data_IF_223178152812
#
_entry.id   IF_223178152812
#
_cell.length_a   1.000
_cell.length_b   1.000
_cell.length_c   1.000
_cell.angle_alpha   90.00
_cell.angle_beta   90.00
_cell.angle_gamma   90.00
#
_symmetry.space_group_name_H-M   'P 1'
#
loop_
_entity.id
_entity.type
_entity.pdbx_description
1 polymer ?
#
# COMPACT_ATOMS: atom_id res chain seq x y z
N UNK A 1 7.13 -10.65 13.03
CA UNK A 1 7.86 -9.13 12.72
C UNK A 1 7.93 -9.04 14.02
N UNK A 2 8.54 -7.73 14.25
CA UNK A 2 8.69 -7.14 15.60
C UNK A 2 8.61 -5.15 15.06
N UNK A 3 8.23 -5.16 16.39
CA UNK A 3 8.18 -3.76 16.42
C UNK A 3 8.96 -2.90 16.55
N UNK A 4 9.78 -2.43 15.58
CA UNK A 4 10.59 -1.25 15.21
C UNK A 4 10.74 -0.01 15.98
N UNK A 5 8.98 0.92 15.70
CA UNK A 5 9.54 2.07 16.62
C UNK A 5 7.35 2.20 16.28
N UNK A 6 7.16 3.09 17.15
CA UNK A 6 5.53 3.46 17.14
C UNK A 6 5.45 5.54 16.60
N UNK A 7 4.92 5.44 15.86
CA UNK A 7 4.76 7.09 15.35
C UNK A 7 3.38 7.21 15.49
N UNK A 8 3.08 8.80 15.05
CA UNK A 8 1.56 9.12 15.18
C UNK A 8 1.39 9.52 14.22
N UNK A 9 0.29 9.78 13.69
CA UNK A 9 -0.49 11.26 12.42
C UNK A 9 -0.03 10.15 11.50
N UNK A 10 -0.37 11.15 10.56
CA UNK A 10 -0.27 10.75 8.71
C UNK A 10 1.19 10.60 8.54
N UNK A 11 2.14 11.61 9.08
CA UNK A 11 4.12 11.41 8.89
C UNK A 11 4.42 9.73 9.22
N UNK A 12 3.41 9.29 10.25
CA UNK A 12 4.10 7.55 10.80
C UNK A 12 3.52 7.13 9.82
N UNK A 13 3.33 7.22 8.88
CA UNK A 13 2.82 5.92 7.96
C UNK A 13 3.42 6.60 6.89
N UNK A 14 4.27 7.75 6.26
CA UNK A 14 4.56 8.37 5.04
C UNK A 14 6.23 8.24 5.44
N UNK A 15 6.57 8.66 6.44
CA UNK A 15 7.87 8.72 6.63
C UNK A 15 8.74 7.29 6.83
N UNK A 16 8.53 6.51 7.50
CA UNK A 16 8.98 4.94 7.23
C UNK A 16 9.00 4.15 5.97
N UNK A 17 7.91 4.62 5.23
CA UNK A 17 7.49 4.21 3.82
C UNK A 17 8.59 4.56 2.71
N UNK A 18 8.93 5.89 2.93
CA UNK A 18 9.70 6.61 2.39
C UNK A 18 11.07 6.01 2.64
N UNK A 19 12.05 6.40 3.96
CA UNK A 19 13.06 5.96 4.07
C UNK A 19 13.24 4.25 4.22
N UNK A 20 12.43 3.31 4.53
CA UNK A 20 12.04 1.91 3.25
C UNK A 20 12.74 2.18 1.87
N UNK A 21 11.76 3.06 1.26
CA UNK A 21 12.41 3.08 -0.43
C UNK A 21 13.52 3.68 -0.85
N UNK A 22 14.60 4.23 0.57
CA UNK A 22 15.36 4.81 0.15
C UNK A 22 16.61 4.05 0.43
N UNK A 23 16.21 3.38 1.79
CA UNK A 23 17.29 1.94 1.67
C UNK A 23 17.24 1.35 1.20
N UNK A 24 16.40 0.61 0.25
CA UNK A 24 16.08 -0.03 -0.85
C UNK A 24 16.45 0.30 -1.83
N UNK A 25 17.19 1.58 -2.11
CA UNK A 25 18.39 2.14 -2.83
C UNK A 25 17.85 1.23 -5.00
N UNK A 26 16.19 1.31 -5.02
CA UNK A 26 15.80 0.91 -6.12
C UNK A 26 16.26 1.80 -7.08
N UNK A 27 16.73 1.44 -8.34
CA UNK A 27 17.38 1.91 -9.60
C UNK A 27 15.96 3.00 -9.51
N UNK A 28 16.29 4.36 -10.68
CA UNK A 28 14.99 5.33 -11.01
C UNK A 28 14.01 4.71 -12.15
N UNK A 29 13.09 4.73 -12.36
CA UNK A 29 11.63 4.00 -12.71
C UNK A 29 11.34 2.76 -12.13
N UNK A 30 11.97 2.17 -11.17
CA UNK A 30 11.43 1.20 -10.68
C UNK A 30 10.27 0.97 -9.71
N UNK A 31 9.23 -0.04 -10.42
CA UNK A 31 8.26 0.03 -10.28
C UNK A 31 7.78 -0.48 -8.62
N UNK A 32 7.17 0.84 -8.18
CA UNK A 32 5.60 0.12 -7.17
C UNK A 32 5.15 -0.37 -6.94
N UNK A 33 4.38 -1.82 -6.68
CA UNK A 33 3.21 -1.94 -7.10
C UNK A 33 2.39 -2.27 -5.78
N UNK A 34 1.01 -1.58 -6.42
CA UNK A 34 0.50 -1.86 -4.87
C UNK A 34 -0.89 -2.57 -5.31
N UNK A 35 -1.21 -3.42 -4.27
CA UNK A 35 -2.29 -4.16 -4.82
C UNK A 35 -3.87 -3.89 -3.35
N UNK A 36 -4.94 -3.64 -3.95
CA UNK A 36 -5.75 -3.30 -2.70
C UNK A 36 -6.83 -3.20 -3.81
N UNK A 37 -7.92 -3.14 -2.84
CA UNK A 37 -9.38 -2.95 -3.07
C UNK A 37 -9.76 -1.37 -3.34
N UNK A 38 -10.26 -1.12 -4.44
CA UNK A 38 -10.51 0.08 -5.24
C UNK A 38 -11.41 1.03 -4.44
N UNK A 39 -11.17 2.40 -4.30
CA UNK A 39 -12.23 3.39 -3.86
C UNK A 39 -11.30 3.35 -2.38
N UNK A 40 -11.42 2.40 -1.76
CA UNK A 40 -10.62 2.42 0.08
C UNK A 40 -9.39 2.74 -0.05
N UNK A 41 -8.66 1.19 -0.75
CA UNK A 41 -7.24 1.46 -0.81
C UNK A 41 -6.64 2.52 -1.68
N UNK A 42 -7.40 3.10 -2.74
CA UNK A 42 -6.73 4.12 -3.27
C UNK A 42 -6.71 5.29 -2.89
N UNK A 43 -7.31 6.29 -1.74
CA UNK A 43 -6.82 7.57 -1.38
C UNK A 43 -5.24 7.04 -0.42
N UNK A 44 -4.64 5.99 0.26
CA UNK A 44 -3.91 5.69 1.22
C UNK A 44 -2.93 5.52 -0.13
N UNK A 45 -2.63 4.89 -1.23
CA UNK A 45 -2.13 4.55 -2.50
C UNK A 45 -1.23 5.57 -2.88
N UNK A 46 -2.57 6.78 -3.27
CA UNK A 46 -2.17 7.57 -3.79
C UNK A 46 -1.19 9.04 -2.19
N UNK A 47 -1.57 9.07 -1.43
CA UNK A 47 -0.76 9.28 -0.31
C UNK A 47 0.45 9.27 -0.55
N UNK A 48 -0.05 7.39 -0.14
CA UNK A 48 1.96 7.24 0.07
C UNK A 48 3.43 7.19 -1.75
N UNK A 49 2.52 6.96 -2.43
CA UNK A 49 2.95 7.86 -4.12
C UNK A 49 3.23 9.56 -3.97
N UNK A 50 2.38 10.02 -3.30
CA UNK A 50 2.70 11.40 -3.22
C UNK A 50 4.19 11.64 -2.00
N UNK A 51 3.87 11.11 -1.02
CA UNK A 51 5.14 10.82 0.14
C UNK A 51 6.76 10.82 -0.94
N UNK A 52 6.34 10.03 -1.59
CA UNK A 52 7.69 9.09 -2.53
C UNK A 52 8.21 10.11 -3.98
N UNK A 53 7.31 11.01 -4.13
CA UNK A 53 7.31 11.59 -5.96
C UNK A 53 8.63 11.65 -6.25
N UNK A 54 9.50 12.31 -4.83
CA UNK A 54 10.88 12.62 -4.97
C UNK A 54 11.90 11.81 -5.25
N UNK A 55 11.83 10.29 -4.91
CA UNK A 55 12.61 9.10 -5.28
C UNK A 55 12.39 8.58 -6.81
N UNK A 56 11.89 9.10 -7.63
CA UNK A 56 11.37 8.80 -9.19
C UNK A 56 11.56 7.30 -9.66
N UNK A 57 10.38 7.00 -8.61
CA UNK A 57 9.99 5.82 -8.84
C UNK A 57 8.66 6.00 -9.17
N UNK A 58 8.10 4.70 -10.03
CA UNK A 58 6.81 4.42 -10.86
C UNK A 58 5.99 3.62 -9.73
N UNK A 59 4.91 4.74 -9.64
CA UNK A 59 3.86 3.95 -8.19
C UNK A 59 2.59 3.23 -9.23
N UNK A 60 2.16 2.52 -9.27
CA UNK A 60 1.07 1.97 -9.92
C UNK A 60 0.35 0.97 -8.96
N UNK A 61 -1.19 1.29 -9.52
CA UNK A 61 -2.56 0.44 -8.03
C UNK A 61 -2.66 -0.62 -8.92
N UNK A 62 -2.92 -1.61 -8.85
CA UNK A 62 -3.44 -2.78 -9.52
C UNK A 62 -4.82 -3.36 -8.22
N UNK A 63 -6.08 -2.75 -8.51
CA UNK A 63 -7.39 -3.45 -8.10
C UNK A 63 -7.38 -4.64 -7.69
N UNK A 64 -7.61 -5.21 -6.65
CA UNK A 64 -7.29 -6.73 -6.34
C UNK A 64 -6.08 -7.39 -6.55
N UNK A 65 -5.90 -8.28 -7.69
CA UNK A 65 -5.40 -8.79 -8.01
C UNK A 65 -5.16 -8.57 -9.92
N UNK A 66 -6.32 -7.84 -10.42
CA UNK A 66 -6.26 -7.72 -12.11
C UNK A 66 -5.27 -6.63 -12.21
N UNK A 67 -4.67 -7.39 -12.72
CA UNK A 67 -3.41 -6.52 -13.57
C UNK A 67 -3.38 -5.80 -14.86
N UNK A 68 -4.67 -6.03 -15.70
CA UNK A 68 -5.03 -5.92 -16.92
C UNK A 68 -5.64 -4.34 -16.52
N UNK A 69 -5.89 -4.32 -15.42
CA UNK A 69 -6.82 -3.47 -14.89
C UNK A 69 -5.45 -1.90 -14.22
N UNK A 70 -4.54 -2.41 -14.52
CA UNK A 70 -3.33 -1.73 -13.67
C UNK A 70 -3.43 0.05 -13.99
N UNK A 71 -2.97 0.70 -12.93
CA UNK A 71 -3.22 2.15 -13.11
C UNK A 71 -1.97 2.68 -12.47
N UNK A 72 -1.37 3.42 -13.67
CA UNK A 72 -0.27 4.41 -13.01
C UNK A 72 -0.58 5.72 -12.24
N UNK A 73 0.04 5.74 -11.01
CA UNK A 73 -0.31 6.88 -10.14
C UNK A 73 0.67 8.80 -11.06
N UNK A 74 0.15 9.78 -11.17
CA UNK A 74 0.88 10.71 -11.53
C UNK A 74 0.41 11.98 -10.94
N UNK A 75 1.48 12.72 -10.53
CA UNK A 75 1.03 14.06 -10.15
C UNK A 75 -0.04 14.99 -10.59
N UNK A 76 -0.75 15.19 -10.42
CA UNK A 76 -1.68 16.45 -10.99
C UNK A 76 -1.43 17.44 -10.30
N UNK A 77 -1.36 18.71 -11.43
CA UNK A 77 -1.07 19.91 -10.78
C UNK A 77 -2.27 20.69 -10.14
N UNK A 78 -2.49 21.39 -8.75
CA UNK A 78 -3.47 21.66 -7.84
C UNK A 78 -4.37 20.59 -7.64
N UNK A 79 -3.97 19.39 -7.90
CA UNK A 79 -4.92 18.05 -7.13
C UNK A 79 -4.47 16.67 -6.23
N UNK A 80 -2.80 16.95 -6.86
CA UNK A 80 -2.44 15.49 -5.91
C UNK A 80 -2.10 14.81 -6.95
N UNK A 81 -1.39 13.27 -6.32
CA UNK A 81 -1.50 11.84 -6.91
C UNK A 81 -2.95 11.34 -7.35
N UNK A 82 -2.78 11.29 -8.57
CA UNK A 82 -4.79 10.69 -9.19
C UNK A 82 -3.53 9.47 -9.89
N UNK A 83 -5.06 8.58 -10.11
CA UNK A 83 -4.58 6.96 -10.84
C UNK A 83 -5.11 7.60 -12.22
N UNK A 84 -4.41 7.02 -13.09
CA UNK A 84 -4.56 7.17 -14.97
C UNK A 84 -4.52 5.46 -15.38
N UNK A 85 -5.23 5.18 -16.19
CA UNK A 85 -5.43 4.45 -17.22
C UNK A 85 -3.83 3.88 -17.81
N UNK A 86 -3.59 2.27 -17.67
CA UNK A 86 -2.62 1.25 -18.15
C UNK A 86 -1.36 1.55 -17.53
N UNK A 87 -1.11 0.44 -17.76
CA UNK A 87 0.66 0.42 -17.24
C UNK A 87 0.99 -1.34 -16.93
N UNK A 88 2.03 -1.73 -17.82
CA UNK A 88 2.50 -2.66 -17.60
C UNK A 88 3.60 -3.00 -15.99
N UNK A 89 2.61 -4.30 -15.95
CA UNK A 89 2.88 -4.78 -14.63
C UNK A 89 4.60 -5.76 -14.54
N UNK A 90 5.60 -4.93 -13.82
CA UNK A 90 6.97 -5.61 -13.41
C UNK A 90 7.30 -5.07 -12.04
N UNK A 91 6.65 -4.96 -11.06
CA UNK A 91 6.59 -4.96 -10.06
C UNK A 91 8.51 -4.83 -9.62
N UNK A 92 9.31 -3.80 -8.90
CA UNK A 92 10.38 -3.95 -8.00
C UNK A 92 10.39 -4.21 -6.64
N UNK A 93 8.83 -3.97 -6.00
CA UNK A 93 8.11 -4.28 -4.61
C UNK A 93 7.11 -4.25 -4.89
N UNK A 94 6.31 -4.92 -4.27
CA UNK A 94 4.78 -5.58 -3.89
C UNK A 94 4.63 -4.79 -2.96
N UNK A 95 3.63 -4.01 -2.42
CA UNK A 95 3.15 -3.18 -1.72
C UNK A 95 1.87 -4.04 -1.10
N UNK A 96 0.84 -4.67 -0.29
CA UNK A 96 -0.35 -5.68 -0.11
C UNK A 96 -0.79 -4.58 0.63
N UNK A 97 -2.03 -3.90 0.26
CA UNK A 97 -2.92 -3.42 1.45
C UNK A 97 -4.23 -4.03 1.98
N UNK A 98 -3.93 -3.67 3.68
CA UNK A 98 -4.90 -4.00 4.05
C UNK A 98 -6.40 -4.64 4.13
N UNK A 99 -6.96 -4.06 3.40
CA UNK A 99 -8.19 -3.74 2.61
C UNK A 99 -8.49 -5.31 1.74
N UNK A 100 -7.25 -5.83 1.53
CA UNK A 100 -7.38 -7.06 0.57
C UNK A 100 -8.05 -8.83 1.61
N UNK A 101 -7.29 -8.00 2.98
CA UNK A 101 -7.76 -9.17 4.01
C UNK A 101 -8.77 -9.04 4.80
N UNK A 102 -9.57 -7.73 4.17
CA UNK A 102 -11.47 -7.51 5.36
C UNK A 102 -11.97 -8.89 4.48
N UNK A 103 -12.65 -8.80 5.91
CA UNK A 103 -13.69 -9.93 5.44
C UNK A 103 -14.85 -9.32 4.47
N UNK A 104 -15.64 -9.85 3.33
CA UNK A 104 -16.16 -9.76 2.46
C UNK A 104 -15.25 -9.40 0.95
N UNK A 105 -14.24 -9.23 1.35
CA UNK A 105 -13.26 -8.76 -0.03
C UNK A 105 -12.89 -10.45 -0.40
N UNK A 106 -13.27 -10.58 -1.98
CA UNK A 106 -13.27 -11.76 -2.24
C UNK A 106 -12.26 -12.14 -3.00
N UNK A 107 -11.37 -12.38 -2.00
CA UNK A 107 -9.67 -12.69 -2.23
C UNK A 107 -9.16 -13.11 -0.81
N UNK A 108 -8.66 -14.39 -1.43
CA UNK A 108 -7.78 -15.47 -0.57
C UNK A 108 -6.19 -15.38 -0.51
N UNK A 109 -6.03 -16.18 0.67
CA UNK A 109 -4.54 -15.98 0.75
C UNK A 109 -3.50 -16.79 -0.27
N UNK A 110 -4.27 -17.67 -1.06
CA UNK A 110 -3.54 -18.44 -2.17
C UNK A 110 -3.64 -17.46 -3.24
N UNK A 111 -4.35 -16.60 -3.63
CA UNK A 111 -4.56 -15.85 -4.50
C UNK A 111 -3.38 -14.37 -4.43
N UNK A 112 -3.09 -14.29 -3.30
CA UNK A 112 -2.20 -13.22 -2.80
C UNK A 112 -0.38 -14.08 -2.71
N UNK A 113 -0.63 -15.08 -2.37
CA UNK A 113 0.72 -16.07 -2.73
C UNK A 113 1.45 -16.69 -3.80
N UNK A 114 0.23 -16.51 -5.24
CA UNK A 114 0.50 -16.88 -6.40
C UNK A 114 1.07 -15.51 -6.60
N UNK A 115 0.74 -14.18 -6.73
CA UNK A 115 0.42 -13.09 -7.12
C UNK A 115 2.48 -12.64 -6.85
N UNK A 116 2.62 -12.93 -5.18
CA UNK A 116 3.78 -12.41 -4.77
C UNK A 116 4.78 -13.47 -5.44
N UNK A 117 4.70 -14.82 -5.67
CA UNK A 117 5.60 -15.96 -6.50
C UNK A 117 5.96 -16.13 -7.91
N UNK A 118 4.43 -15.06 -8.21
CA UNK A 118 4.82 -14.53 -9.74
C UNK A 118 6.05 -14.01 -9.95
N UNK A 119 5.77 -12.77 -9.30
CA UNK A 119 6.75 -11.91 -9.52
C UNK A 119 8.17 -11.48 -8.69
N UNK A 120 7.87 -12.27 -7.38
CA UNK A 120 9.30 -13.22 -6.69
C UNK A 120 10.15 -12.08 -6.22
N UNK A 121 9.72 -10.87 -5.99
CA UNK A 121 10.31 -9.16 -5.89
C UNK A 121 10.01 -9.51 -3.94
N UNK A 122 11.18 -8.19 -3.29
CA UNK A 122 10.25 -8.28 -2.35
C UNK A 122 8.85 -7.78 -2.01
N UNK A 123 8.08 -7.79 -0.70
CA UNK A 123 6.75 -7.37 -0.44
C UNK A 123 6.79 -6.66 0.60
N UNK A 124 5.74 -5.41 0.78
CA UNK A 124 5.64 -4.54 2.29
C UNK A 124 4.09 -4.61 2.16
N UNK A 125 3.90 -4.40 3.59
CA UNK A 125 2.30 -4.26 3.83
C UNK A 125 1.88 -2.92 4.28
N UNK A 126 0.98 -2.23 4.15
CA UNK A 126 0.30 -0.96 4.65
C UNK A 126 -0.97 -1.54 5.28
N UNK A 127 -1.98 -1.86 6.60
CA UNK A 127 -2.78 -2.03 6.83
C UNK A 127 -3.04 -0.71 7.97
N UNK A 128 -4.42 -1.72 8.58
CA UNK A 128 -5.01 -0.41 9.83
C UNK A 128 -5.70 -1.14 10.64
N UNK A 129 -5.87 -0.96 11.88
CA UNK A 129 -6.50 -1.82 12.82
C UNK A 129 -5.89 -3.10 13.03
N UNK A 130 -4.93 -3.45 12.44
CA UNK A 130 -4.06 -5.06 12.36
C UNK A 130 -5.28 -6.10 11.78
N UNK A 131 -5.30 -5.68 10.57
CA UNK A 131 -6.30 -6.27 9.63
C UNK A 131 -5.04 -7.55 9.04
N UNK A 132 -4.00 -7.77 8.71
CA UNK A 132 -3.46 -9.19 8.49
C UNK A 132 -3.18 -9.78 9.37
N UNK A 133 -2.88 -9.53 10.56
CA UNK A 133 -2.80 -10.16 12.36
C UNK A 133 -3.89 -10.67 11.96
N UNK A 134 -5.27 -9.90 12.10
CA UNK A 134 -6.29 -10.69 12.30
C UNK A 134 -7.05 -11.31 11.58
N UNK A 135 -6.54 -11.52 9.96
CA UNK A 135 -6.61 -12.34 9.00
C UNK A 135 -5.68 -13.49 8.64
N UNK A 136 -4.70 -13.29 9.82
CA UNK A 136 -3.93 -14.94 9.67
C UNK A 136 -2.58 -14.05 8.65
N UNK A 137 -2.69 -13.53 7.90
CA UNK A 137 -1.89 -13.19 6.85
C UNK A 137 -0.25 -13.31 7.11
N UNK A 138 -0.08 -12.67 8.24
CA UNK A 138 1.03 -12.53 8.88
C UNK A 138 1.81 -13.73 9.05
N UNK A 139 1.31 -14.62 8.90
CA UNK A 139 1.96 -16.10 9.25
C UNK A 139 2.42 -17.02 7.94
N UNK A 140 1.48 -16.02 6.43
CA UNK A 140 1.72 -16.68 5.33
C UNK A 140 2.58 -15.59 4.35
N UNK A 141 2.47 -14.52 4.46
CA UNK A 141 3.08 -13.61 3.69
C UNK A 141 4.80 -13.22 4.31
N UNK A 142 5.77 -13.36 3.62
CA UNK A 142 6.93 -12.89 4.23
C UNK A 142 6.86 -11.05 4.10
N UNK A 143 6.55 -10.46 4.85
CA UNK A 143 6.80 -8.88 4.77
C UNK A 143 8.04 -8.21 5.21
N UNK A 144 8.95 -7.17 4.19
CA UNK A 144 10.05 -7.10 4.57
C UNK A 144 9.65 -5.76 6.05
N UNK A 145 8.57 -4.97 5.21
CA UNK A 145 8.02 -3.75 5.73
C UNK A 145 6.59 -4.10 5.90
N UNK A 146 6.28 -3.84 7.56
CA UNK A 146 4.57 -4.49 7.45
C UNK A 146 4.20 -2.53 8.43
N UNK A 147 3.96 -1.88 7.74
CA UNK A 147 2.58 -0.78 8.63
C UNK A 147 1.19 -0.62 8.85
N UNK A 148 1.21 -1.10 10.27
CA UNK A 148 -0.38 -0.95 10.96
C UNK A 148 -0.24 0.25 11.56
N UNK A 149 -1.27 1.33 11.17
CA UNK A 149 -2.06 2.17 11.86
C UNK A 149 -3.07 2.11 12.47
N UNK A 150 -3.22 3.04 13.18
CA UNK A 150 -4.37 2.81 13.71
C UNK A 150 -5.50 4.38 13.92
N UNK A 151 -7.27 4.18 13.56
CA UNK A 151 -7.76 5.08 13.09
C UNK A 151 -8.45 5.02 14.50
N UNK A 152 -8.12 5.75 15.39
CA UNK A 152 -8.70 5.41 16.90
C UNK A 152 -7.88 6.65 18.05
N UNK A 153 -8.43 7.53 18.47
CA UNK A 153 -10.67 7.97 18.55
C UNK A 153 -10.58 8.53 17.39
N UNK A 154 -12.12 8.19 16.73
CA UNK A 154 -12.72 8.91 15.74
C UNK A 154 -13.60 10.04 16.62
N UNK A 155 -13.56 11.17 16.96
CA UNK A 155 -14.75 11.67 17.86
C UNK A 155 -15.48 12.41 16.63
N UNK A 156 -16.77 12.67 17.00
CA UNK A 156 -17.61 13.01 16.92
C UNK A 156 -18.09 14.52 17.37
N UNK A 157 -18.21 16.19 17.29
CA UNK A 157 -19.17 16.54 17.34
C UNK A 157 -19.76 17.16 16.82
N UNK A 158 -21.05 17.71 17.36
CA UNK A 158 -22.14 18.91 16.86
C UNK A 158 -22.77 19.88 17.64
N UNK A 159 -22.40 21.25 16.76
CA UNK A 159 -23.17 21.77 17.52
C UNK A 159 -24.54 21.74 17.84
N UNK A 160 -24.46 21.95 19.29
CA UNK A 160 -26.45 21.99 19.04
C UNK A 160 -26.99 22.79 18.87
N UNK A 161 -28.57 22.92 18.65
CA UNK A 161 -29.31 23.59 18.20
C UNK A 161 -29.67 24.44 19.27
#
# INVERSE_FOLDING_TARGET
MTTVTTLTGVPGILRPFKEFLKEKGLPEGSQIVYYGCAGTCTPFVELLAYATRDLNLTHLFVPLFDEANAHVLKSVPAVGMQAKEGAAVKPALIVLMGGLAMPGVPVTIEEVKAVVSKHGVPVAGVCFMSMFEKSGWLLEISFELLIDAKIDPVTITRKAK
#
